data_IF_197214648767
#
_entry.id   IF_197214648767
#
_cell.length_a   1.000
_cell.length_b   1.000
_cell.length_c   1.000
_cell.angle_alpha   90.00
_cell.angle_beta   90.00
_cell.angle_gamma   90.00
#
_symmetry.space_group_name_H-M   'P 1'
#
loop_
_entity.id
_entity.type
_entity.pdbx_description
1 polymer ?
#
# COMPACT_ATOMS: atom_id res chain seq x y z
N UNK A 1 -18.99 -36.39 -8.10
CA UNK A 1 -19.42 -35.33 -9.12
C UNK A 1 -19.37 -34.26 -8.07
N UNK A 2 -19.37 -34.32 -6.71
CA UNK A 2 -19.21 -32.87 -5.52
C UNK A 2 -18.39 -32.75 -5.54
N UNK A 3 -17.05 -32.99 -5.45
CA UNK A 3 -15.45 -32.43 -5.48
C UNK A 3 -14.87 -31.60 -6.16
N UNK A 4 -15.25 -31.83 -7.92
CA UNK A 4 -15.06 -30.15 -8.65
C UNK A 4 -15.73 -28.96 -8.57
N UNK A 5 -16.73 -28.81 -8.58
CA UNK A 5 -17.39 -27.91 -7.88
C UNK A 5 -16.76 -26.26 -7.35
N UNK A 6 -15.91 -26.96 -6.05
CA UNK A 6 -15.60 -26.51 -5.37
C UNK A 6 -14.05 -25.66 -5.64
N UNK A 7 -13.44 -26.65 -5.91
CA UNK A 7 -12.13 -26.61 -6.93
C UNK A 7 -12.13 -25.52 -7.96
N UNK A 8 -13.08 -25.72 -8.84
CA UNK A 8 -13.68 -24.53 -9.97
C UNK A 8 -13.92 -23.37 -9.44
N UNK A 9 -14.73 -23.38 -8.04
CA UNK A 9 -14.51 -21.74 -7.91
C UNK A 9 -13.69 -21.19 -7.03
N UNK A 10 -13.01 -21.71 -6.43
CA UNK A 10 -11.91 -21.67 -6.14
C UNK A 10 -11.14 -20.89 -6.94
N UNK A 11 -10.89 -21.92 -8.01
CA UNK A 11 -10.07 -21.46 -9.14
C UNK A 11 -10.27 -19.82 -9.90
N UNK A 12 -11.63 -20.16 -9.92
CA UNK A 12 -12.72 -18.89 -10.33
C UNK A 12 -12.26 -17.49 -9.67
N UNK A 13 -12.43 -17.51 -8.75
CA UNK A 13 -12.24 -16.50 -7.38
C UNK A 13 -11.29 -16.28 -7.35
N UNK A 14 -10.09 -17.13 -7.49
CA UNK A 14 -8.77 -16.77 -7.07
C UNK A 14 -8.02 -15.64 -8.90
N UNK A 15 -8.69 -16.01 -9.92
CA UNK A 15 -8.54 -15.45 -11.46
C UNK A 15 -9.26 -13.58 -11.05
N UNK A 16 -10.25 -13.79 -10.59
CA UNK A 16 -10.37 -12.64 -10.14
C UNK A 16 -10.16 -11.98 -9.29
N UNK A 17 -9.59 -12.49 -8.19
CA UNK A 17 -8.95 -11.43 -7.37
C UNK A 17 -7.70 -11.72 -6.98
N UNK A 18 -7.02 -12.02 -7.87
CA UNK A 18 -5.52 -11.81 -8.10
C UNK A 18 -4.84 -12.84 -6.42
N UNK A 19 -4.48 -12.11 -5.83
CA UNK A 19 -3.72 -12.50 -4.25
C UNK A 19 -5.11 -12.62 -3.26
N UNK A 20 -5.43 -13.76 -2.80
CA UNK A 20 -6.59 -14.38 -1.90
C UNK A 20 -5.90 -14.79 -0.41
N UNK A 21 -6.46 -14.98 0.24
CA UNK A 21 -6.57 -15.64 1.65
C UNK A 21 -7.35 -16.72 1.61
N UNK A 22 -7.13 -17.45 2.97
CA UNK A 22 -7.89 -19.08 2.62
C UNK A 22 -9.08 -18.25 3.61
N UNK A 23 -9.63 -17.26 4.15
CA UNK A 23 -10.65 -16.80 4.90
C UNK A 23 -11.75 -16.23 3.72
N UNK A 24 -11.30 -15.63 2.58
CA UNK A 24 -11.96 -15.25 1.44
C UNK A 24 -12.84 -16.59 0.88
N UNK A 25 -11.59 -17.68 0.56
CA UNK A 25 -12.59 -18.88 -0.30
C UNK A 25 -13.08 -19.64 0.85
N UNK A 26 -13.06 -19.59 2.48
CA UNK A 26 -13.97 -20.34 2.83
C UNK A 26 -15.30 -19.40 3.08
N UNK A 27 -15.12 -18.31 2.73
CA UNK A 27 -16.84 -17.69 2.63
C UNK A 27 -17.44 -17.78 1.52
N UNK A 28 -16.86 -18.27 0.15
CA UNK A 28 -17.30 -18.69 -0.90
C UNK A 28 -17.95 -20.29 -0.60
N UNK A 29 -17.39 -20.42 0.41
CA UNK A 29 -17.75 -22.42 0.92
C UNK A 29 -16.72 -23.39 0.18
N UNK A 30 -15.34 -23.00 -0.07
CA UNK A 30 -14.64 -23.71 -0.47
C UNK A 30 -13.50 -23.59 1.20
N UNK A 31 -13.47 -24.80 1.55
CA UNK A 31 -12.33 -25.61 2.55
C UNK A 31 -11.29 -25.63 2.32
N UNK A 32 -9.91 -25.10 3.56
CA UNK A 32 -9.05 -24.73 3.19
C UNK A 32 -8.12 -26.42 3.09
N UNK A 33 -8.84 -27.53 2.63
CA UNK A 33 -8.11 -28.93 2.62
C UNK A 33 -8.13 -28.47 1.12
N UNK A 34 -8.86 -27.81 0.03
CA UNK A 34 -8.49 -27.68 -0.95
C UNK A 34 -7.42 -27.08 -1.66
N UNK A 35 -7.04 -25.42 -0.78
CA UNK A 35 -5.47 -24.92 -0.52
C UNK A 35 -4.66 -26.24 -1.32
N UNK A 36 -4.56 -26.81 -0.19
CA UNK A 36 -3.32 -28.19 -0.16
C UNK A 36 -3.27 -29.36 -1.60
N UNK A 37 -4.55 -29.21 -1.59
CA UNK A 37 -4.29 -29.78 -2.68
C UNK A 37 -3.91 -29.04 -4.67
N UNK A 38 -5.03 -28.24 -4.37
CA UNK A 38 -4.55 -26.64 -5.47
C UNK A 38 -2.86 -26.80 -5.42
N UNK A 39 -2.25 -26.30 -4.45
CA UNK A 39 -0.85 -26.69 -3.92
C UNK A 39 -0.28 -27.65 -5.04
N UNK A 40 -0.26 -28.83 -4.07
CA UNK A 40 0.19 -30.14 -4.68
C UNK A 40 -0.07 -30.25 -5.88
N UNK A 41 -1.25 -29.67 -6.75
CA UNK A 41 -1.36 -29.95 -8.25
C UNK A 41 -0.54 -28.72 -9.00
N UNK A 42 0.12 -27.57 -8.40
CA UNK A 42 0.83 -26.78 -8.96
C UNK A 42 -0.14 -25.76 -9.12
N UNK A 43 -1.81 -25.44 -9.59
CA UNK A 43 -2.49 -25.01 -9.69
C UNK A 43 -2.52 -23.51 -9.29
N UNK A 44 -1.98 -22.81 -7.92
CA UNK A 44 -1.31 -22.13 -7.05
C UNK A 44 -0.26 -22.20 -6.49
N UNK A 45 0.06 -20.94 -6.12
CA UNK A 45 1.57 -20.95 -5.47
C UNK A 45 1.15 -20.21 -4.01
N UNK A 46 2.07 -20.32 -3.11
CA UNK A 46 1.84 -19.66 -1.84
C UNK A 46 3.11 -18.69 -1.88
N UNK A 47 2.37 -17.08 -2.06
CA UNK A 47 3.10 -16.29 -1.94
C UNK A 47 4.07 -15.66 -0.47
N UNK A 48 3.33 -16.45 0.24
CA UNK A 48 3.85 -16.10 1.94
C UNK A 48 2.96 -17.00 2.90
N UNK A 49 2.86 -16.41 3.91
CA UNK A 49 1.97 -17.19 5.40
C UNK A 49 1.03 -16.48 4.81
N UNK A 50 -0.26 -17.15 4.59
CA UNK A 50 -1.71 -16.98 4.44
C UNK A 50 -1.84 -16.18 2.95
N UNK A 51 -0.99 -16.59 2.12
CA UNK A 51 -1.48 -15.50 0.75
C UNK A 51 -1.26 -16.43 -0.34
N UNK A 52 -1.94 -16.14 -1.44
CA UNK A 52 -1.99 -17.60 -2.57
C UNK A 52 -2.73 -16.77 -3.64
N UNK A 53 -1.90 -17.24 -4.72
CA UNK A 53 -2.12 -16.72 -6.01
C UNK A 53 -1.92 -17.90 -7.07
N UNK A 54 -2.36 -17.44 -8.47
CA UNK A 54 -2.12 -18.39 -9.75
C UNK A 54 -0.85 -17.97 -9.88
N UNK A 55 0.37 -19.07 -10.31
CA UNK A 55 1.15 -19.56 -10.76
C UNK A 55 1.98 -18.75 -12.18
N UNK A 56 0.89 -18.11 -13.17
CA UNK A 56 0.84 -17.39 -13.91
C UNK A 56 0.28 -16.11 -13.51
N UNK A 57 -0.24 -15.39 -12.53
CA UNK A 57 -0.63 -14.09 -12.21
C UNK A 57 0.44 -13.20 -12.59
N UNK A 58 0.15 -12.30 -12.85
CA UNK A 58 1.28 -10.92 -13.82
C UNK A 58 1.71 -10.25 -12.27
N UNK A 59 2.51 -10.19 -12.16
CA UNK A 59 3.65 -9.77 -11.04
C UNK A 59 3.63 -8.38 -11.81
N UNK A 60 3.29 -7.50 -10.89
CA UNK A 60 3.46 -5.98 -11.35
C UNK A 60 4.94 -5.19 -10.27
N UNK A 61 4.96 -3.92 -10.68
CA UNK A 61 5.67 -3.13 -10.11
C UNK A 61 5.11 -2.77 -9.03
N UNK A 62 3.50 -2.90 -8.55
CA UNK A 62 3.53 -2.59 -7.52
C UNK A 62 2.85 -3.65 -6.07
N UNK A 63 3.58 -5.17 -7.11
CA UNK A 63 3.57 -6.77 -6.24
C UNK A 63 3.34 -6.49 -4.70
N UNK A 64 4.69 -5.77 -4.04
CA UNK A 64 5.30 -5.67 -3.09
C UNK A 64 3.82 -4.79 -2.11
N UNK A 65 3.30 -4.06 -2.41
CA UNK A 65 2.41 -3.55 -2.10
C UNK A 65 0.53 -3.80 -1.93
N UNK A 66 0.48 -4.95 -2.80
CA UNK A 66 -0.54 -5.94 -3.13
C UNK A 66 -0.57 -6.55 -2.08
N UNK A 67 0.56 -7.40 -1.68
CA UNK A 67 1.11 -8.16 -0.49
C UNK A 67 0.55 -7.48 0.52
N UNK A 68 1.27 -6.48 1.33
CA UNK A 68 0.95 -5.47 2.14
C UNK A 68 -0.27 -5.19 2.69
N UNK A 69 -1.17 -4.82 1.44
CA UNK A 69 -2.25 -4.20 1.35
C UNK A 69 -3.27 -5.73 1.46
N UNK A 70 -3.23 -6.73 0.97
CA UNK A 70 -3.83 -8.03 1.49
C UNK A 70 -3.55 -8.62 3.01
N UNK A 71 -2.70 -8.37 3.37
CA UNK A 71 -1.93 -9.04 5.12
C UNK A 71 -2.21 -7.63 5.69
N UNK A 72 -2.47 -6.56 5.76
CA UNK A 72 -2.82 -5.20 6.64
C UNK A 72 -4.00 -4.44 5.66
N UNK A 73 -4.83 -4.77 5.64
CA UNK A 73 -5.70 -4.04 4.85
C UNK A 73 -6.37 -2.37 5.55
N UNK A 74 -6.11 -2.47 6.81
CA UNK A 74 -5.98 -1.08 7.72
C UNK A 74 -4.82 -0.16 7.52
N UNK A 75 -3.71 -0.51 6.55
CA UNK A 75 -2.44 -0.01 6.44
C UNK A 75 -2.37 1.05 5.23
N UNK A 76 -2.01 2.49 5.32
CA UNK A 76 -2.30 3.28 4.26
C UNK A 76 -0.55 3.17 3.76
N UNK A 77 -0.17 3.47 2.31
CA UNK A 77 1.18 3.17 2.02
C UNK A 77 1.04 4.86 2.13
N UNK A 78 2.60 5.20 2.61
CA UNK A 78 2.78 6.63 2.76
C UNK A 78 4.52 6.98 2.83
N UNK A 79 4.98 8.42 2.59
CA UNK A 79 6.23 8.60 2.76
C UNK A 79 6.70 7.66 1.20
N UNK A 80 8.00 7.07 1.48
CA UNK A 80 8.44 6.98 0.42
C UNK A 80 8.20 5.74 -0.67
N UNK A 81 7.16 5.27 0.21
CA UNK A 81 6.11 4.10 -0.97
C UNK A 81 5.21 4.74 -1.45
N UNK A 82 4.08 5.80 -0.96
CA UNK A 82 3.82 6.53 -1.42
C UNK A 82 4.23 7.86 -2.99
N UNK A 83 5.27 8.22 -2.42
CA UNK A 83 5.89 8.60 -3.18
C UNK A 83 6.26 7.91 -4.71
N UNK A 84 7.18 6.80 -4.54
CA UNK A 84 7.00 5.58 -5.71
C UNK A 84 6.18 5.58 -5.99
N UNK A 85 5.00 4.94 -5.56
CA UNK A 85 3.53 4.73 -5.91
C UNK A 85 2.97 5.38 -6.83
N UNK A 86 3.13 6.92 -6.80
CA UNK A 86 2.53 8.06 -7.51
C UNK A 86 3.80 8.54 -8.48
N UNK A 87 4.76 8.00 -8.77
CA UNK A 87 6.52 8.29 -9.67
C UNK A 87 6.54 9.87 -9.45
N UNK A 88 6.36 10.23 -7.98
CA UNK A 88 7.03 11.39 -7.84
C UNK A 88 8.20 11.35 -7.09
N UNK A 89 8.92 10.40 -7.19
CA UNK A 89 10.77 10.04 -6.65
C UNK A 89 11.28 9.13 -7.62
N UNK A 90 12.95 8.95 -7.79
CA UNK A 90 13.60 8.47 -8.86
C UNK A 90 13.74 6.94 -7.99
N UNK A 91 13.56 7.48 -6.39
CA UNK A 91 14.36 6.18 -5.61
C UNK A 91 13.46 5.10 -5.53
N UNK A 92 14.08 3.86 -5.32
CA UNK A 92 13.11 2.60 -5.21
C UNK A 92 13.17 2.14 -3.31
N UNK A 93 12.76 2.04 -2.69
CA UNK A 93 12.82 2.05 -1.22
C UNK A 93 12.74 0.45 -1.44
N UNK A 94 14.03 0.04 -0.19
CA UNK A 94 14.19 -1.05 -0.26
C UNK A 94 13.02 -1.89 1.15
N UNK A 95 12.01 -0.72 1.49
CA UNK A 95 10.94 -1.47 2.67
C UNK A 95 9.96 -0.56 2.39
N UNK A 96 8.83 -1.24 2.57
CA UNK A 96 7.56 -1.02 2.06
C UNK A 96 7.07 0.23 3.74
N UNK A 97 6.85 1.38 3.43
CA UNK A 97 6.54 2.22 4.24
C UNK A 97 4.99 2.41 4.43
N UNK A 98 4.26 2.13 5.95
CA UNK A 98 2.92 1.83 6.24
C UNK A 98 2.58 2.89 6.84
N UNK A 99 1.58 3.90 6.73
CA UNK A 99 0.69 4.52 7.86
C UNK A 99 -0.33 3.10 9.21
N UNK A 100 -0.12 3.48 10.07
CA UNK A 100 -1.33 2.83 10.72
C UNK A 100 -1.70 3.65 12.18
N UNK A 101 -2.69 3.93 12.42
CA UNK A 101 -3.59 4.42 13.43
C UNK A 101 -2.42 4.36 15.39
N UNK A 102 -2.87 5.15 15.77
CA UNK A 102 -2.28 4.94 17.20
C UNK A 102 -2.69 3.73 18.19
N UNK A 103 -1.97 2.95 18.28
CA UNK A 103 -2.17 1.34 19.05
C UNK A 103 -2.51 0.35 18.42
N UNK A 104 -2.59 0.31 16.64
CA UNK A 104 -3.35 -0.73 16.04
C UNK A 104 -1.54 -1.69 15.66
N UNK A 105 -1.82 -2.91 15.90
CA UNK A 105 -0.47 -3.93 16.17
C UNK A 105 0.24 -3.94 14.63
N UNK A 106 1.44 -3.66 14.81
CA UNK A 106 2.03 -3.92 13.55
C UNK A 106 1.85 -4.98 12.97
N UNK A 107 1.78 -5.41 11.79
CA UNK A 107 1.79 -6.50 11.06
C UNK A 107 2.84 -7.47 10.99
N UNK A 108 2.36 -8.51 11.31
CA UNK A 108 3.99 -9.64 11.34
C UNK A 108 4.07 -10.03 9.34
N UNK A 109 4.68 -9.43 9.00
CA UNK A 109 5.13 -9.57 7.51
C UNK A 109 6.37 -10.08 7.54
N UNK A 110 7.44 -10.26 7.31
CA UNK A 110 8.26 -10.73 7.26
C UNK A 110 9.04 -10.36 5.70
N UNK A 111 8.60 -10.06 5.00
CA UNK A 111 8.89 -10.21 3.18
C UNK A 111 7.68 -9.66 2.83
N UNK A 112 7.25 -8.44 1.92
CA UNK A 112 8.58 -7.08 1.99
C UNK A 112 8.57 -6.66 3.50
N UNK A 113 9.93 -6.29 3.80
CA UNK A 113 10.64 -5.74 5.02
C UNK A 113 9.58 -3.98 5.21
N UNK A 114 8.89 -3.96 6.47
CA UNK A 114 7.76 -3.01 6.89
C UNK A 114 8.61 -1.98 7.77
N UNK A 115 8.68 -0.93 6.92
CA UNK A 115 8.77 0.46 8.20
C UNK A 115 7.37 1.40 8.38
N UNK A 116 7.51 1.67 9.50
CA UNK A 116 6.04 1.95 10.23
C UNK A 116 6.13 3.30 10.57
N UNK A 117 5.24 4.31 10.29
CA UNK A 117 4.84 5.25 11.07
C UNK A 117 3.29 5.21 11.86
N UNK A 118 3.23 6.41 12.86
CA UNK A 118 2.17 6.32 13.55
C UNK A 118 1.51 8.05 13.64
N UNK A 119 0.28 7.53 12.93
CA UNK A 119 -0.15 8.74 12.59
C UNK A 119 -1.60 8.78 13.91
N UNK A 120 -2.49 10.04 13.81
CA UNK A 120 -3.66 9.76 14.79
C UNK A 120 -4.92 10.88 14.12
N UNK A 121 -6.04 11.00 14.41
CA UNK A 121 -6.98 11.91 13.87
C UNK A 121 -7.04 12.36 12.40
N UNK A 122 -7.01 13.16 11.98
CA UNK A 122 -7.17 13.74 11.42
C UNK A 122 -6.00 13.55 9.80
N UNK A 123 -4.60 13.91 10.95
CA UNK A 123 -3.55 13.07 9.50
C UNK A 123 -3.65 11.93 9.34
N UNK A 124 -4.25 10.80 10.05
CA UNK A 124 -4.06 9.52 9.94
C UNK A 124 -5.29 8.86 8.74
N UNK A 125 -6.47 9.99 9.13
CA UNK A 125 -7.65 9.27 8.31
C UNK A 125 -7.73 10.63 6.91
N UNK A 126 -7.15 11.61 6.90
CA UNK A 126 -7.46 12.65 5.43
C UNK A 126 -6.53 12.59 4.13
N UNK A 127 -7.16 12.20 2.90
CA UNK A 127 -6.16 12.05 1.87
C UNK A 127 -5.86 10.81 1.65
N UNK A 128 -6.58 9.38 2.15
CA UNK A 128 -6.31 8.36 1.86
C UNK A 128 -7.29 8.37 0.00
N UNK A 129 -6.64 7.43 -0.64
CA UNK A 129 -6.84 7.25 -1.81
C UNK A 129 -6.92 5.51 -2.03
N UNK A 130 -8.08 4.93 -2.81
CA UNK A 130 -8.06 3.38 -2.71
C UNK A 130 -7.52 3.30 -4.50
N UNK A 131 -6.66 2.64 -4.31
CA UNK A 131 -6.46 1.98 -6.41
C UNK A 131 -6.06 0.45 -5.89
N UNK A 132 -6.54 -0.36 -7.28
CA UNK A 132 -6.72 -1.90 -7.40
C UNK A 132 -5.67 -2.20 -7.93
N UNK A 133 -4.62 -3.01 -7.70
CA UNK A 133 -3.35 -3.56 -8.29
C UNK A 133 -3.77 -5.26 -8.24
N UNK A 134 -3.58 -6.07 -9.04
CA UNK A 134 -3.45 -7.12 -9.15
C UNK A 134 -4.62 -7.88 -8.27
N UNK A 135 -5.96 -7.36 -8.37
CA UNK A 135 -7.19 -7.47 -7.85
C UNK A 135 -6.94 -7.33 -6.16
N UNK A 136 -5.97 -6.44 -5.84
CA UNK A 136 -5.73 -6.02 -4.04
C UNK A 136 -6.76 -4.45 -4.10
N UNK A 137 -7.07 -4.52 -3.12
CA UNK A 137 -7.14 -2.55 -2.94
C UNK A 137 -6.51 -2.16 -2.20
N UNK A 138 -5.22 -1.35 -2.52
CA UNK A 138 -4.38 -0.50 -2.06
C UNK A 138 -4.71 0.62 -1.28
N UNK A 139 -4.67 0.98 -0.24
CA UNK A 139 -4.81 1.97 0.41
C UNK A 139 -3.43 2.85 0.45
N UNK A 140 -3.34 4.01 -0.08
CA UNK A 140 -2.13 5.01 -0.33
C UNK A 140 -2.26 6.45 -0.01
N UNK A 141 -1.82 7.40 0.95
CA UNK A 141 -1.90 8.93 0.56
C UNK A 141 -2.04 9.30 -0.75
N UNK A 142 -2.47 10.46 -1.04
CA UNK A 142 -2.59 11.24 -2.05
C UNK A 142 -1.07 11.95 -1.78
N UNK A 143 -1.59 12.50 -3.27
CA UNK A 143 0.23 13.57 -3.59
C UNK A 143 0.35 14.63 -2.52
N UNK A 144 -0.68 15.50 -2.46
CA UNK A 144 -0.39 16.76 -1.41
C UNK A 144 -0.35 15.97 -0.42
N UNK A 145 -1.04 15.13 0.59
CA UNK A 145 -0.87 14.86 1.36
C UNK A 145 0.37 13.93 2.30
N UNK A 146 0.84 12.87 0.68
CA UNK A 146 2.36 12.33 0.62
C UNK A 146 3.39 13.54 1.34
N UNK A 147 3.19 14.70 0.27
CA UNK A 147 4.33 15.62 0.67
C UNK A 147 4.84 16.73 1.73
N UNK A 148 3.03 16.29 2.19
CA UNK A 148 3.27 17.41 3.88
C UNK A 148 3.67 16.44 4.84
N UNK A 149 3.52 14.79 4.66
CA UNK A 149 4.03 13.75 5.70
C UNK A 149 5.84 13.48 5.58
N UNK A 150 6.29 14.12 4.50
CA UNK A 150 7.58 14.09 4.14
C UNK A 150 8.28 15.14 4.47
N UNK A 151 7.53 16.19 4.84
CA UNK A 151 8.18 17.50 5.59
C UNK A 151 7.93 17.22 7.06
N UNK A 152 6.86 16.57 7.53
CA UNK A 152 6.26 15.90 9.09
C UNK A 152 7.43 14.53 9.06
N UNK A 153 7.62 14.32 8.29
CA UNK A 153 8.95 12.86 9.40
C UNK A 153 10.59 12.80 7.94
N UNK A 154 10.57 14.90 7.79
CA UNK A 154 12.13 14.95 7.42
C UNK A 154 13.11 14.31 8.21
N UNK A 155 13.22 14.44 9.12
CA UNK A 155 14.15 13.74 10.73
C UNK A 155 14.57 11.94 10.07
N UNK A 156 13.30 11.32 9.66
CA UNK A 156 13.30 10.13 8.87
C UNK A 156 13.84 9.91 7.89
N UNK A 157 13.66 10.45 6.88
CA UNK A 157 13.49 10.05 5.45
C UNK A 157 14.57 10.91 4.77
N UNK A 158 15.40 12.29 5.50
CA UNK A 158 15.95 13.39 5.02
C UNK A 158 15.14 14.83 4.69
N UNK A 159 15.24 15.98 4.99
CA UNK A 159 14.75 17.31 4.30
C UNK A 159 15.08 17.41 2.64
N UNK A 160 15.89 16.99 2.31
CA UNK A 160 16.03 16.45 0.85
C UNK A 160 14.98 16.06 -0.28
N UNK A 161 14.64 14.77 0.49
CA UNK A 161 13.73 13.86 -0.15
C UNK A 161 12.63 14.49 -0.15
N UNK A 162 12.11 15.40 1.14
CA UNK A 162 10.83 16.13 1.22
C UNK A 162 11.01 17.33 0.66
N UNK A 163 11.93 18.44 -0.14
CA UNK A 163 12.07 18.85 -0.79
C UNK A 163 11.81 18.84 -2.39
N UNK A 164 12.65 17.47 -2.74
CA UNK A 164 12.01 17.00 -4.00
C UNK A 164 11.19 16.56 -3.97
N UNK A 165 10.30 16.10 -3.65
CA UNK A 165 8.76 15.60 -3.30
C UNK A 165 8.03 16.55 -3.70
N UNK A 166 8.23 17.82 -3.01
CA UNK A 166 7.41 18.92 -3.23
C UNK A 166 7.61 19.88 -4.97
N UNK A 167 9.26 20.10 -5.17
CA UNK A 167 9.32 20.18 -6.54
C UNK A 167 9.01 19.13 -7.64
N UNK A 168 8.55 17.96 -7.29
CA UNK A 168 8.50 16.87 -8.16
C UNK A 168 6.92 17.13 -8.89
N UNK A 169 6.32 17.04 -7.36
CA UNK A 169 5.06 16.99 -7.57
C UNK A 169 4.29 18.36 -8.13
N UNK A 170 4.97 19.29 -7.77
CA UNK A 170 4.19 20.83 -8.32
C UNK A 170 4.39 20.93 -9.95
N UNK A 171 5.89 20.34 -10.40
CA UNK A 171 6.30 19.96 -11.91
C UNK A 171 5.37 19.08 -12.40
N UNK A 172 5.29 18.23 -12.02
CA UNK A 172 4.68 16.98 -13.14
C UNK A 172 2.70 17.48 -12.61
N UNK A 173 2.70 18.36 -11.83
CA UNK A 173 1.20 18.93 -11.64
C UNK A 173 0.50 17.68 -11.63
N UNK A 174 1.23 17.03 -10.43
CA UNK A 174 -0.05 15.95 -9.81
C UNK A 174 -0.86 16.47 -8.40
N UNK A 175 -0.47 17.42 -7.90
CA UNK A 175 -1.02 18.36 -7.26
C UNK A 175 -0.59 20.05 -7.26
N UNK A 176 -1.96 20.56 -6.41
CA UNK A 176 -1.51 22.16 -6.26
C UNK A 176 -0.80 22.15 -4.83
N UNK A 177 -0.43 23.52 -5.11
CA UNK A 177 0.71 24.38 -3.48
C UNK A 177 -0.62 24.55 -2.41
N UNK A 178 -1.83 25.23 -2.68
CA UNK A 178 -3.24 24.76 -2.21
C UNK A 178 -3.54 23.80 -1.37
N UNK A 179 -3.40 22.31 -2.06
CA UNK A 179 -3.73 20.83 -1.81
C UNK A 179 -2.37 20.82 -0.92
N UNK A 180 -1.34 20.97 -1.05
CA UNK A 180 -0.20 20.52 -0.23
C UNK A 180 -0.35 21.46 1.05
N UNK A 181 -0.68 22.78 1.00
CA UNK A 181 -0.78 23.57 2.26
C UNK A 181 -1.81 23.48 3.12
N UNK A 182 -3.11 22.99 2.70
CA UNK A 182 -4.43 22.18 3.22
C UNK A 182 -3.65 21.10 4.32
N UNK A 183 -2.89 20.13 3.60
CA UNK A 183 -2.32 19.18 4.45
C UNK A 183 -1.20 19.50 5.40
N UNK A 184 -0.66 20.41 4.63
CA UNK A 184 0.76 20.79 5.92
C UNK A 184 -0.02 21.44 7.24
N UNK A 185 -1.34 22.09 7.16
CA UNK A 185 -2.09 22.40 8.33
C UNK A 185 -2.49 21.00 9.27
N UNK A 186 -3.27 19.78 8.35
CA UNK A 186 -3.69 19.31 9.14
C UNK A 186 -2.09 18.10 9.38
N UNK A 187 -1.39 17.97 9.11
CA UNK A 187 0.21 17.28 9.71
C UNK A 187 0.89 18.18 10.28
N UNK A 188 0.32 19.77 10.99
CA UNK A 188 1.13 21.02 11.56
C UNK A 188 2.51 21.18 11.24
N UNK A 189 2.92 20.91 9.88
CA UNK A 189 4.07 21.46 9.49
C UNK A 189 3.71 22.69 8.47
N UNK A 190 2.84 23.59 8.91
CA UNK A 190 3.07 24.58 7.78
C UNK A 190 4.17 25.37 8.07
N UNK A 191 4.68 25.90 8.95
CA UNK A 191 5.55 26.80 9.25
C UNK A 191 7.01 26.19 9.02
N UNK A 192 6.76 24.88 8.84
CA UNK A 192 8.21 23.87 8.44
C UNK A 192 8.35 24.14 6.70
N UNK A 193 6.83 24.04 6.04
CA UNK A 193 6.47 23.49 4.21
C UNK A 193 6.71 25.62 4.13
N UNK A 194 6.75 26.38 4.84
CA UNK A 194 6.33 28.06 3.92
C UNK A 194 7.53 28.47 3.55
N UNK A 195 8.96 28.07 3.84
CA UNK A 195 10.14 28.58 2.96
C UNK A 195 10.03 28.09 1.80
N UNK A 196 9.94 26.68 1.85
CA UNK A 196 10.36 25.76 0.42
C UNK A 196 8.51 25.89 -0.49
N UNK A 197 7.72 26.41 -0.10
CA UNK A 197 6.69 26.73 -1.02
C UNK A 197 7.34 27.77 -2.01
N UNK A 198 7.83 29.20 -0.72
CA UNK A 198 7.65 30.40 -1.16
C UNK A 198 9.16 30.68 -2.15
N UNK A 199 10.03 29.60 -2.59
CA UNK A 199 11.24 29.38 -3.21
C UNK A 199 10.84 28.87 -4.34
N UNK A 200 9.69 28.43 -5.06
CA UNK A 200 9.61 27.46 -5.96
C UNK A 200 8.24 28.39 -6.83
#
# INVERSE_FOLDING_TARGET
MAQAEPIEDAMRYIREHGIVRPRELEAIGVPRVYLSRLIQQGKIIRLGRGIYSLPDAAVTELHAYAEVAKRAPDAVLCLLSALAFHGITTQNPASVWIALGKGARKPAIPSPALRVVRLTGPSHTEGIEKHRAEGVVISVYSVAKTVADCFKFRNKIGLDIAIEALKDSLRQKKTTANEIYRYAKICRVSNVIRPYMEAL
#
